data_IF_184079993232
#
_entry.id   IF_184079993232
#
_cell.length_a   1.000
_cell.length_b   1.000
_cell.length_c   1.000
_cell.angle_alpha   90.00
_cell.angle_beta   90.00
_cell.angle_gamma   90.00
#
_symmetry.space_group_name_H-M   'P 1'
#
loop_
_entity.id
_entity.type
_entity.pdbx_description
1 polymer ?
#
# COMPACT_ATOMS: atom_id res chain seq x y z
N UNK A 1 -10.39 -42.37 72.25
CA UNK A 1 -10.17 -43.10 71.11
C UNK A 1 -10.76 -44.02 71.28
N UNK A 2 -11.54 -44.62 70.43
CA UNK A 2 -12.23 -45.74 70.13
C UNK A 2 -14.13 -45.36 69.43
N UNK A 3 -14.65 -45.47 68.87
CA UNK A 3 -16.24 -45.92 68.86
C UNK A 3 -16.79 -44.38 68.19
N UNK A 4 -16.76 -44.50 66.38
CA UNK A 4 -18.01 -43.90 65.79
C UNK A 4 -18.77 -45.23 65.03
N UNK A 5 -19.73 -45.81 65.38
CA UNK A 5 -20.32 -46.79 64.72
C UNK A 5 -21.67 -46.29 64.10
N UNK A 6 -21.95 -46.70 62.74
CA UNK A 6 -23.26 -46.81 62.15
C UNK A 6 -23.95 -45.88 61.78
N UNK A 7 -24.17 -45.61 60.64
CA UNK A 7 -25.28 -46.25 59.44
C UNK A 7 -26.43 -46.27 59.18
N UNK A 8 -26.84 -45.69 58.65
CA UNK A 8 -27.85 -45.97 57.75
C UNK A 8 -28.18 -44.63 56.75
N UNK A 9 -28.30 -44.85 55.06
CA UNK A 9 -29.18 -45.48 53.98
C UNK A 9 -30.37 -45.29 54.13
N UNK A 10 -31.00 -44.06 53.20
CA UNK A 10 -31.51 -44.88 51.58
C UNK A 10 -31.29 -43.56 50.44
N UNK A 11 -30.81 -43.90 49.13
CA UNK A 11 -31.08 -43.63 48.52
C UNK A 11 -32.61 -43.78 47.42
N UNK A 12 -33.38 -42.67 46.18
CA UNK A 12 -34.58 -43.08 45.15
C UNK A 12 -34.02 -42.35 44.34
N UNK A 13 -34.55 -42.22 43.23
CA UNK A 13 -33.10 -42.10 42.07
C UNK A 13 -33.42 -40.75 41.50
N UNK A 14 -33.04 -40.39 40.14
CA UNK A 14 -32.80 -39.92 39.19
C UNK A 14 -33.70 -39.94 37.96
N UNK A 15 -34.14 -39.08 37.76
CA UNK A 15 -34.15 -39.40 35.79
C UNK A 15 -33.14 -38.89 35.07
N UNK A 16 -32.96 -39.92 33.68
CA UNK A 16 -32.13 -39.91 32.85
C UNK A 16 -32.32 -38.60 32.14
N UNK A 17 -31.26 -38.14 30.77
CA UNK A 17 -31.49 -37.56 29.55
C UNK A 17 -31.78 -38.29 28.37
N UNK A 18 -32.67 -38.36 27.88
CA UNK A 18 -32.18 -39.17 26.48
C UNK A 18 -32.49 -38.07 25.12
N UNK A 19 -31.41 -38.75 24.84
CA UNK A 19 -31.04 -38.24 23.46
C UNK A 19 -31.66 -38.84 22.56
N UNK A 20 -32.14 -38.14 21.47
CA UNK A 20 -31.76 -38.48 20.16
C UNK A 20 -32.76 -37.12 19.22
N UNK A 21 -32.20 -36.77 18.14
CA UNK A 21 -30.96 -37.62 16.61
C UNK A 21 -31.81 -36.22 15.80
N UNK A 22 -30.81 -35.63 15.40
CA UNK A 22 -30.39 -35.13 13.68
C UNK A 22 -30.89 -33.76 13.79
N UNK A 23 -30.35 -33.12 12.53
CA UNK A 23 -29.90 -31.67 12.00
C UNK A 23 -31.11 -31.31 11.13
N UNK A 24 -31.17 -30.33 10.04
CA UNK A 24 -30.39 -29.05 10.30
C UNK A 24 -31.21 -27.71 9.65
N UNK A 25 -30.72 -26.88 9.82
CA UNK A 25 -30.15 -25.32 9.17
C UNK A 25 -31.13 -25.15 8.91
N UNK A 26 -31.72 -23.72 9.93
CA UNK A 26 -32.36 -22.25 9.15
C UNK A 26 -31.72 -21.45 10.23
N UNK A 27 -30.86 -20.15 9.86
CA UNK A 27 -30.11 -19.49 10.55
C UNK A 27 -31.33 -18.50 10.40
N UNK A 28 -31.66 -17.54 11.36
CA UNK A 28 -32.51 -16.49 11.30
C UNK A 28 -31.52 -15.44 10.37
N UNK A 29 -32.58 -15.69 9.54
CA UNK A 29 -31.80 -13.79 8.34
C UNK A 29 -31.75 -12.85 9.57
N UNK A 30 -30.58 -12.24 9.41
CA UNK A 30 -30.29 -11.35 9.75
C UNK A 30 -30.23 -10.13 8.70
N UNK A 31 -31.58 -9.74 9.07
CA UNK A 31 -32.21 -8.22 8.66
C UNK A 31 -30.74 -6.86 8.50
N UNK A 32 -30.07 -6.57 7.50
CA UNK A 32 -29.15 -5.91 7.68
C UNK A 32 -29.56 -4.88 8.33
N UNK A 33 -28.88 -4.40 9.25
CA UNK A 33 -29.46 -3.30 10.30
C UNK A 33 -28.89 -1.91 8.99
N UNK A 34 -29.41 -0.73 9.09
CA UNK A 34 -29.10 0.15 8.14
C UNK A 34 -28.22 0.84 8.39
N UNK A 35 -27.13 0.92 7.54
CA UNK A 35 -25.74 1.18 7.53
C UNK A 35 -25.43 2.36 8.20
N UNK A 36 -25.45 2.34 9.45
CA UNK A 36 -25.33 3.90 9.95
C UNK A 36 -24.37 4.94 8.92
N UNK A 37 -25.27 6.03 8.75
CA UNK A 37 -24.24 7.02 7.79
C UNK A 37 -23.09 7.73 8.32
N UNK A 38 -21.87 6.98 8.32
CA UNK A 38 -20.80 7.09 8.72
C UNK A 38 -20.42 8.09 8.09
N UNK A 39 -20.51 9.73 8.71
CA UNK A 39 -19.30 11.19 8.23
C UNK A 39 -18.26 11.16 8.32
N UNK A 40 -17.67 9.54 8.12
CA UNK A 40 -16.03 9.56 7.92
C UNK A 40 -15.88 9.02 6.60
N UNK A 41 -16.78 9.10 5.54
CA UNK A 41 -16.70 8.48 4.28
C UNK A 41 -16.57 9.53 3.26
N UNK A 42 -15.39 9.90 2.60
CA UNK A 42 -15.07 10.18 1.44
C UNK A 42 -15.25 9.91 -0.02
N UNK A 43 -15.16 10.69 -1.11
CA UNK A 43 -15.17 9.35 -2.19
C UNK A 43 -13.90 9.64 -3.12
N UNK A 44 -13.27 8.55 -3.71
CA UNK A 44 -12.27 8.93 -4.79
C UNK A 44 -12.56 10.08 -5.82
N UNK A 45 -12.10 11.17 -5.73
CA UNK A 45 -12.13 12.00 -6.67
C UNK A 45 -11.81 11.51 -8.24
N UNK A 46 -10.91 10.44 -8.33
CA UNK A 46 -10.43 9.74 -9.38
C UNK A 46 -11.32 8.54 -10.11
N UNK A 47 -11.68 7.53 -9.33
CA UNK A 47 -12.36 6.52 -9.45
C UNK A 47 -13.89 5.87 -8.51
N UNK A 48 -14.14 7.32 -7.94
CA UNK A 48 -15.78 7.35 -7.64
C UNK A 48 -15.57 6.10 -6.12
N UNK A 49 -14.54 5.27 -6.16
CA UNK A 49 -14.81 4.93 -4.51
C UNK A 49 -14.57 5.10 -3.52
N UNK A 50 -15.86 4.89 -2.25
CA UNK A 50 -15.68 5.07 -1.39
C UNK A 50 -14.62 4.74 -0.37
N UNK A 51 -13.92 5.60 0.15
CA UNK A 51 -12.77 5.39 1.04
C UNK A 51 -12.93 6.41 2.72
N UNK A 52 -12.16 6.20 3.16
CA UNK A 52 -12.26 7.16 4.61
C UNK A 52 -11.37 8.43 4.30
N UNK A 53 -12.24 9.34 5.42
CA UNK A 53 -11.75 10.65 5.38
C UNK A 53 -10.28 10.59 5.23
N UNK A 54 -9.78 9.96 6.43
CA UNK A 54 -8.39 10.05 6.67
C UNK A 54 -7.10 9.22 5.56
N UNK A 55 -7.60 8.57 4.46
CA UNK A 55 -7.04 8.31 3.66
C UNK A 55 -6.26 8.74 2.53
N UNK A 56 -5.06 8.79 2.69
CA UNK A 56 -4.04 9.68 1.79
C UNK A 56 -3.71 8.98 0.45
N UNK A 57 -4.30 7.65 0.11
CA UNK A 57 -4.39 7.22 -1.13
C UNK A 57 -5.44 5.98 -1.33
N UNK A 58 -6.03 6.01 -2.76
CA UNK A 58 -6.92 5.27 -2.81
C UNK A 58 -6.68 4.15 -3.18
N UNK A 59 -7.12 3.09 -2.46
CA UNK A 59 -7.10 1.82 -2.72
C UNK A 59 -7.71 1.28 -3.83
N UNK A 60 -8.27 1.58 -4.67
CA UNK A 60 -8.88 1.05 -6.16
C UNK A 60 -8.01 1.75 -7.12
N UNK A 61 -7.97 2.69 -7.13
CA UNK A 61 -7.31 3.61 -8.68
C UNK A 61 -5.80 3.92 -7.66
N UNK A 62 -5.25 4.01 -6.97
CA UNK A 62 -3.74 4.48 -6.47
C UNK A 62 -4.44 5.89 -6.21
N UNK A 63 -4.96 6.64 -6.53
CA UNK A 63 -4.97 8.35 -6.40
C UNK A 63 -4.66 8.83 -5.35
N UNK A 64 -3.45 9.48 -4.97
CA UNK A 64 -3.12 10.41 -4.22
C UNK A 64 -3.95 11.55 -3.60
N UNK A 65 -4.82 11.47 -2.73
CA UNK A 65 -5.72 12.53 -2.24
C UNK A 65 -5.11 13.87 -1.95
N UNK A 66 -4.41 14.03 -0.87
CA UNK A 66 -3.57 14.72 0.22
C UNK A 66 -2.41 14.55 -0.37
N UNK A 67 -1.67 15.10 -1.55
CA UNK A 67 0.16 14.99 -1.26
C UNK A 67 0.59 15.53 -0.24
N UNK A 68 0.32 16.54 0.22
CA UNK A 68 1.04 16.94 1.13
C UNK A 68 1.45 16.04 2.82
N UNK A 69 0.14 15.69 3.20
CA UNK A 69 0.05 14.49 4.14
C UNK A 69 0.77 13.68 3.66
N UNK A 70 0.98 13.20 2.45
CA UNK A 70 1.88 11.78 1.79
C UNK A 70 3.32 11.94 1.90
N UNK A 71 3.68 13.21 1.51
CA UNK A 71 4.97 13.63 1.85
C UNK A 71 5.35 13.90 3.34
N UNK A 72 4.42 14.56 4.36
CA UNK A 72 5.37 14.28 5.04
C UNK A 72 5.37 12.52 5.81
N UNK A 73 4.48 11.87 5.88
CA UNK A 73 4.52 10.62 6.05
C UNK A 73 5.55 10.15 5.66
N UNK A 74 5.76 10.26 4.23
CA UNK A 74 7.41 9.55 3.44
C UNK A 74 8.38 10.28 3.98
N UNK A 75 8.71 11.68 4.84
CA UNK A 75 9.72 11.96 5.38
C UNK A 75 9.81 11.64 6.70
N UNK A 76 9.20 11.19 7.39
CA UNK A 76 9.30 10.66 8.84
C UNK A 76 9.11 9.11 8.64
N UNK A 77 8.95 8.48 7.88
CA UNK A 77 9.14 7.05 7.00
C UNK A 77 10.95 6.63 6.92
N UNK A 78 11.46 7.81 6.55
CA UNK A 78 12.64 8.45 6.10
C UNK A 78 13.36 8.22 7.16
N UNK A 79 12.98 9.39 7.96
CA UNK A 79 13.81 9.63 9.36
C UNK A 79 13.83 8.52 9.97
N UNK A 80 12.85 7.45 9.94
CA UNK A 80 12.52 6.58 11.21
C UNK A 80 14.00 5.45 10.86
N UNK A 81 13.25 5.19 9.71
CA UNK A 81 14.64 4.18 8.68
C UNK A 81 16.05 4.71 8.97
N UNK A 82 16.47 6.32 8.49
CA UNK A 82 18.02 6.61 9.07
C UNK A 82 17.99 6.37 10.19
N UNK A 83 17.36 6.47 11.67
CA UNK A 83 17.61 6.32 13.10
C UNK A 83 17.84 5.06 13.17
N UNK A 84 17.09 3.78 12.96
CA UNK A 84 17.34 2.61 12.74
C UNK A 84 18.79 2.11 12.40
N UNK A 85 19.05 2.72 10.87
CA UNK A 85 20.66 2.12 10.08
C UNK A 85 21.63 2.52 10.85
N UNK A 86 21.37 3.93 11.91
CA UNK A 86 22.69 4.51 12.24
C UNK A 86 22.46 3.89 13.81
N UNK A 87 21.47 3.25 14.56
CA UNK A 87 21.39 2.16 15.43
C UNK A 87 21.98 1.30 15.58
N UNK A 88 21.58 0.32 14.11
CA UNK A 88 22.34 -0.98 13.97
C UNK A 88 23.93 -0.77 13.49
N UNK A 89 23.95 0.70 13.33
CA UNK A 89 26.08 0.76 12.89
C UNK A 89 26.50 1.00 14.06
N UNK A 90 26.08 1.85 14.99
CA UNK A 90 26.27 1.80 16.15
C UNK A 90 26.58 0.75 16.57
N UNK A 91 25.58 -0.29 17.34
CA UNK A 91 25.71 -1.64 17.68
C UNK A 91 26.21 -2.33 16.88
N UNK A 92 26.66 -2.55 15.66
CA UNK A 92 28.13 -3.10 14.98
C UNK A 92 29.36 -3.06 15.45
N UNK A 93 29.48 -1.04 15.64
CA UNK A 93 30.71 -0.85 16.18
C UNK A 93 31.10 -1.07 17.96
N UNK A 94 29.97 -1.24 18.79
CA UNK A 94 30.38 -1.47 19.52
C UNK A 94 30.64 -2.82 19.54
N UNK A 95 30.04 -3.69 19.13
CA UNK A 95 30.49 -4.95 18.98
C UNK A 95 31.90 -5.72 19.09
N UNK A 96 32.29 -4.98 17.93
CA UNK A 96 33.91 -5.12 17.06
C UNK A 96 34.86 -4.80 18.64
N UNK A 97 34.61 -3.53 19.19
CA UNK A 97 34.82 -3.16 20.35
C UNK A 97 34.92 -3.89 21.51
N UNK A 98 33.72 -4.50 21.62
CA UNK A 98 33.36 -5.61 22.99
C UNK A 98 33.94 -6.70 23.05
N UNK A 99 34.31 -7.70 21.86
CA UNK A 99 33.61 -8.77 21.33
C UNK A 99 32.75 -9.99 21.81
N UNK A 100 31.53 -9.10 21.92
CA UNK A 100 30.70 -9.39 22.04
C UNK A 100 29.64 -10.56 21.18
N UNK A 101 28.80 -11.45 21.71
CA UNK A 101 29.26 -12.35 20.52
C UNK A 101 27.70 -11.66 19.73
N UNK A 102 27.35 -12.30 18.46
CA UNK A 102 26.28 -11.38 18.04
C UNK A 102 24.96 -11.69 18.28
N UNK A 103 23.91 -11.20 19.11
CA UNK A 103 22.84 -11.23 19.38
C UNK A 103 21.88 -12.08 18.35
N UNK A 104 21.47 -12.69 18.53
CA UNK A 104 20.47 -13.33 17.81
C UNK A 104 19.56 -12.49 17.17
N UNK A 105 19.48 -12.06 15.68
CA UNK A 105 18.81 -11.30 14.74
C UNK A 105 17.16 -11.88 14.80
N UNK A 106 16.53 -10.90 16.50
CA UNK A 106 15.28 -10.73 16.05
C UNK A 106 14.64 -9.97 15.71
N UNK A 107 15.52 -9.09 14.66
CA UNK A 107 14.44 -8.05 13.24
C UNK A 107 14.57 -9.05 12.57
N UNK A 108 13.79 -9.67 12.61
CA UNK A 108 11.91 -10.25 11.65
C UNK A 108 12.80 -9.05 10.77
N UNK A 109 12.99 -9.20 9.35
CA UNK A 109 12.95 -8.06 8.35
C UNK A 109 10.98 -7.59 8.50
N UNK A 110 11.00 -6.83 8.97
CA UNK A 110 9.45 -6.29 8.74
C UNK A 110 9.29 -5.91 7.22
N UNK A 111 8.88 -7.22 6.76
CA UNK A 111 8.30 -7.78 5.60
C UNK A 111 7.60 -7.60 5.78
N UNK A 112 6.68 -6.15 5.31
CA UNK A 112 5.12 -6.01 5.44
C UNK A 112 4.49 -7.54 5.28
N UNK A 113 4.04 -8.17 6.07
CA UNK A 113 3.52 -9.20 5.48
C UNK A 113 2.27 -8.95 4.84
N UNK A 114 2.10 -9.76 3.86
CA UNK A 114 1.18 -8.93 2.32
C UNK A 114 -0.14 -9.43 3.43
N UNK A 115 -0.95 -8.48 3.91
CA UNK A 115 -2.02 -8.35 4.47
C UNK A 115 -3.12 -8.70 3.75
N UNK A 116 -3.42 -10.14 3.86
CA UNK A 116 -4.55 -10.60 2.64
C UNK A 116 -5.21 -9.84 3.20
N UNK A 117 -6.36 -9.06 2.62
CA UNK A 117 -7.48 -8.34 3.23
C UNK A 117 -8.24 -9.39 4.00
N UNK A 118 -8.21 -9.29 5.21
CA UNK A 118 -9.33 -10.05 5.47
C UNK A 118 -11.15 -9.36 5.38
N UNK A 119 -11.75 -9.71 5.18
CA UNK A 119 -13.16 -8.65 4.12
C UNK A 119 -14.17 -8.84 5.33
N UNK A 120 -14.23 -8.78 6.25
CA UNK A 120 -14.88 -8.81 7.23
C UNK A 120 -14.50 -8.98 8.87
N UNK A 121 -14.00 -7.75 9.48
CA UNK A 121 -13.66 -7.75 10.84
C UNK A 121 -12.30 -6.04 10.89
N UNK A 122 -12.55 -5.74 12.39
CA UNK A 122 -11.53 -4.37 12.05
C UNK A 122 -10.27 -5.03 12.36
N UNK A 123 -9.55 -4.61 11.62
CA UNK A 123 -8.35 -4.90 10.97
C UNK A 123 -7.03 -3.65 11.77
N UNK A 124 -6.40 -4.39 12.75
CA UNK A 124 -5.01 -3.94 13.99
C UNK A 124 -3.79 -3.75 13.51
N UNK A 125 -3.37 -2.95 13.26
CA UNK A 125 -1.92 -2.80 13.02
C UNK A 125 -0.85 -3.44 13.71
N UNK A 126 -0.15 -4.37 13.34
CA UNK A 126 0.72 -5.26 13.78
C UNK A 126 1.90 -4.44 14.60
N UNK A 127 2.54 -3.20 14.19
CA UNK A 127 3.14 -2.51 15.12
C UNK A 127 2.19 -2.00 16.19
N UNK A 128 1.43 -1.47 16.46
CA UNK A 128 0.79 -0.42 17.25
C UNK A 128 -0.47 -0.74 18.16
N UNK A 129 -1.06 -2.15 17.72
CA UNK A 129 -2.59 -2.65 17.61
C UNK A 129 -3.21 -1.33 17.36
N UNK A 130 -3.30 -0.70 16.81
CA UNK A 130 -4.59 0.52 17.32
C UNK A 130 -5.41 -0.30 15.68
N UNK A 131 -6.45 0.07 15.75
CA UNK A 131 -7.74 -0.06 14.68
C UNK A 131 -7.30 0.78 13.31
N UNK A 132 -7.01 0.37 12.19
CA UNK A 132 -6.88 0.64 10.77
C UNK A 132 -8.06 0.35 9.86
N UNK A 133 -8.19 1.31 9.18
CA UNK A 133 -9.37 0.85 8.03
C UNK A 133 -8.66 0.12 7.28
N UNK A 134 -10.05 -0.61 6.52
CA UNK A 134 -9.99 -1.36 5.58
C UNK A 134 -9.24 -0.84 4.31
N UNK A 135 -8.36 -1.54 3.92
CA UNK A 135 -7.50 -1.04 2.40
C UNK A 135 -7.14 0.05 2.65
N UNK A 136 -6.23 0.17 4.22
CA UNK A 136 -5.41 1.07 4.48
C UNK A 136 -3.91 0.18 4.17
N UNK A 137 -2.74 1.22 3.10
CA UNK A 137 -1.79 0.81 2.66
C UNK A 137 -0.32 1.14 4.15
N UNK A 138 -0.97 2.39 4.90
CA UNK A 138 0.21 2.66 5.47
C UNK A 138 -0.63 2.92 6.86
N UNK A 139 -0.40 2.66 8.18
CA UNK A 139 -0.68 2.68 9.65
C UNK A 139 -1.03 4.10 9.79
N UNK A 140 -2.20 4.99 10.36
CA UNK A 140 -2.41 6.63 10.19
C UNK A 140 -0.99 6.83 11.33
N UNK A 141 -1.46 5.91 12.87
CA UNK A 141 -0.97 6.32 14.21
C UNK A 141 0.31 6.47 13.75
N UNK A 142 1.19 4.92 13.29
CA UNK A 142 2.41 4.85 13.45
C UNK A 142 3.56 4.85 12.64
N UNK A 143 2.70 4.83 11.27
CA UNK A 143 3.31 5.11 9.59
C UNK A 143 4.05 3.70 9.42
N UNK A 144 3.49 2.70 10.14
CA UNK A 144 4.29 1.62 9.68
C UNK A 144 3.59 1.17 8.44
N UNK A 145 3.97 0.70 7.28
CA UNK A 145 3.96 -0.17 6.13
C UNK A 145 3.00 -1.54 5.89
N UNK A 146 1.87 -1.20 5.85
CA UNK A 146 0.74 -2.76 5.83
C UNK A 146 1.25 -3.08 4.64
N UNK A 147 0.90 -2.39 3.37
CA UNK A 147 1.21 -3.38 2.31
C UNK A 147 1.86 -2.41 1.13
N UNK A 148 3.36 -3.48 1.20
CA UNK A 148 4.30 -2.78 0.67
C UNK A 148 4.42 -2.35 -1.07
N UNK A 149 3.49 -3.04 -1.69
CA UNK A 149 3.27 -3.01 -2.77
C UNK A 149 2.42 -1.90 -3.32
N UNK A 150 1.59 -1.85 -2.45
CA UNK A 150 0.45 -0.27 -2.56
C UNK A 150 1.37 0.74 -2.08
N UNK A 151 2.13 1.02 -1.49
CA UNK A 151 3.37 2.08 -1.23
C UNK A 151 3.98 2.26 -1.97
N UNK A 152 4.19 1.23 -2.73
CA UNK A 152 5.52 1.29 -4.12
C UNK A 152 4.90 1.62 -5.72
N UNK A 153 3.31 0.97 -5.52
CA UNK A 153 2.61 1.17 -6.95
C UNK A 153 2.28 3.19 -6.31
N UNK A 154 2.04 3.46 -5.36
CA UNK A 154 1.58 4.80 -5.21
C UNK A 154 2.89 6.19 -5.22
N UNK A 155 4.09 5.49 -5.43
CA UNK A 155 5.31 5.81 -5.01
C UNK A 155 5.64 6.29 -6.84
N UNK A 156 5.58 5.12 -7.33
CA UNK A 156 6.17 5.18 -9.26
C UNK A 156 4.70 6.28 -9.60
N UNK A 157 3.44 6.40 -8.76
CA UNK A 157 2.43 7.05 -9.73
C UNK A 157 3.02 8.82 -9.14
N UNK A 158 3.20 8.99 -8.18
CA UNK A 158 4.06 10.57 -7.46
C UNK A 158 5.04 10.65 -8.09
N UNK A 159 5.70 10.17 -8.27
CA UNK A 159 7.34 9.90 -9.27
C UNK A 159 6.99 10.14 -10.72
N UNK A 160 6.19 9.85 -11.43
CA UNK A 160 5.14 10.04 -12.87
C UNK A 160 5.12 11.30 -13.19
N UNK A 161 3.56 11.82 -11.74
CA UNK A 161 3.36 12.95 -11.77
C UNK A 161 4.22 13.85 -11.30
N UNK A 162 5.50 13.88 -10.76
CA UNK A 162 6.52 15.18 -10.32
C UNK A 162 7.63 14.75 -11.46
N UNK A 163 7.38 13.96 -12.32
CA UNK A 163 8.69 13.88 -13.22
C UNK A 163 8.51 15.43 -14.20
N UNK A 164 9.55 16.12 -14.08
CA UNK A 164 9.87 17.16 -14.93
C UNK A 164 10.41 17.13 -16.56
N UNK A 165 10.05 17.61 -17.53
CA UNK A 165 10.73 17.68 -18.33
C UNK A 165 12.45 17.84 -18.40
N UNK A 166 13.24 17.12 -18.69
CA UNK A 166 14.56 16.59 -18.63
C UNK A 166 15.07 17.55 -20.33
N UNK A 167 16.04 18.68 -20.15
CA UNK A 167 16.14 19.14 -21.72
C UNK A 167 17.10 18.06 -22.58
N UNK A 168 17.78 17.25 -21.92
CA UNK A 168 18.84 16.65 -22.52
C UNK A 168 17.80 15.68 -23.58
N UNK A 169 16.63 15.23 -22.60
CA UNK A 169 15.25 14.04 -23.36
C UNK A 169 14.66 15.24 -24.86
N UNK A 170 14.54 16.44 -24.64
CA UNK A 170 13.43 17.06 -25.53
C UNK A 170 14.80 18.23 -26.51
N UNK A 171 15.87 17.57 -26.45
CA UNK A 171 17.20 17.57 -27.11
C UNK A 171 17.34 16.56 -28.24
N UNK A 172 17.22 15.71 -27.30
CA UNK A 172 17.26 14.06 -27.97
C UNK A 172 16.18 14.11 -29.13
N UNK A 173 15.06 13.84 -28.70
CA UNK A 173 13.97 14.49 -29.20
C UNK A 173 13.67 15.23 -30.66
N UNK A 174 14.28 16.17 -30.56
CA UNK A 174 14.95 17.24 -31.96
C UNK A 174 15.72 16.56 -32.73
N UNK A 175 17.19 16.08 -32.28
CA UNK A 175 17.88 15.96 -33.17
C UNK A 175 17.63 14.39 -33.91
N UNK A 176 17.42 13.28 -32.92
CA UNK A 176 17.31 11.87 -33.15
C UNK A 176 15.47 11.56 -34.27
N UNK A 177 15.54 11.61 -35.20
CA UNK A 177 14.46 11.34 -36.32
C UNK A 177 13.56 10.23 -35.33
N UNK A 178 12.40 10.49 -35.38
CA UNK A 178 11.25 9.13 -34.94
C UNK A 178 11.89 8.63 -33.08
N UNK A 179 12.48 10.05 -32.46
CA UNK A 179 12.81 9.58 -30.81
C UNK A 179 11.35 10.10 -30.33
N UNK A 180 11.06 10.85 -30.78
CA UNK A 180 9.81 12.14 -30.09
C UNK A 180 8.65 10.88 -29.78
N UNK A 181 8.38 10.27 -31.38
CA UNK A 181 7.42 9.05 -31.22
C UNK A 181 7.50 7.84 -30.47
N UNK A 182 8.84 7.36 -30.09
CA UNK A 182 8.90 6.36 -29.73
C UNK A 182 8.85 6.69 -28.24
N UNK A 183 9.01 7.76 -27.43
CA UNK A 183 8.71 8.67 -26.26
C UNK A 183 7.10 8.63 -26.14
N UNK A 184 6.76 9.39 -27.13
CA UNK A 184 5.22 9.32 -26.93
C UNK A 184 4.75 8.30 -26.70
N UNK A 185 5.02 7.17 -27.29
CA UNK A 185 4.13 5.61 -27.31
C UNK A 185 4.45 4.91 -25.90
N UNK A 186 5.98 5.59 -25.31
CA UNK A 186 6.10 4.61 -24.12
C UNK A 186 5.25 5.34 -22.90
N UNK A 187 5.10 6.44 -23.10
CA UNK A 187 4.63 7.59 -22.07
C UNK A 187 3.19 8.84 -22.25
N UNK A 188 3.03 8.16 -23.10
CA UNK A 188 1.44 8.23 -23.18
C UNK A 188 0.15 8.44 -21.82
N UNK A 189 0.18 7.07 -21.39
CA UNK A 189 -0.28 7.00 -20.20
C UNK A 189 0.65 7.14 -18.70
N UNK A 190 1.48 7.66 -18.72
CA UNK A 190 1.94 7.75 -17.77
C UNK A 190 2.88 9.03 -17.05
N UNK A 191 2.78 9.48 -18.24
CA UNK A 191 3.95 10.86 -17.99
C UNK A 191 3.62 11.92 -19.19
N UNK A 192 2.29 11.94 -19.72
CA UNK A 192 2.14 13.15 -20.47
C UNK A 192 2.70 14.58 -20.46
N UNK A 193 2.95 14.99 -19.53
CA UNK A 193 3.81 15.95 -19.33
C UNK A 193 5.20 16.05 -20.17
N UNK A 194 5.85 15.19 -20.00
CA UNK A 194 6.73 14.71 -20.73
C UNK A 194 7.00 14.40 -21.98
N UNK A 195 5.96 13.68 -22.48
CA UNK A 195 5.40 13.01 -23.58
C UNK A 195 5.11 13.75 -24.70
N UNK A 196 4.30 15.23 -24.53
CA UNK A 196 3.36 16.12 -25.51
C UNK A 196 4.60 16.89 -26.12
N UNK A 197 5.65 17.47 -25.00
CA UNK A 197 6.72 18.34 -26.11
C UNK A 197 7.42 17.68 -26.30
N UNK A 198 8.18 16.05 -26.09
CA UNK A 198 9.43 15.50 -27.09
C UNK A 198 8.47 15.22 -28.00
N UNK A 199 7.11 14.63 -28.31
CA UNK A 199 6.37 14.66 -29.60
C UNK A 199 6.37 15.41 -30.67
N UNK A 200 5.82 16.46 -30.14
CA UNK A 200 6.22 17.90 -30.71
C UNK A 200 7.35 18.49 -31.21
N UNK A 201 8.04 18.18 -30.70
CA UNK A 201 9.94 18.25 -30.92
C UNK A 201 10.48 17.52 -32.28
N UNK A 202 9.95 16.11 -31.77
CA UNK A 202 10.08 15.12 -32.67
C UNK A 202 9.41 15.34 -34.13
N UNK A 203 8.31 15.64 -33.99
CA UNK A 203 7.28 16.24 -35.45
C UNK A 203 8.06 17.39 -36.46
N UNK A 204 8.58 18.03 -35.36
CA UNK A 204 9.25 19.29 -36.25
C UNK A 204 10.53 18.87 -36.55
N UNK A 205 11.42 17.99 -36.16
CA UNK A 205 12.43 17.68 -36.75
C UNK A 205 12.60 16.42 -38.13
N UNK A 206 10.94 15.78 -37.43
CA UNK A 206 10.37 14.86 -39.18
C UNK A 206 10.13 15.89 -40.08
N UNK A 207 9.33 17.40 -39.80
CA UNK A 207 8.88 17.88 -41.23
C UNK A 207 10.23 18.50 -42.20
N UNK A 208 10.75 19.26 -41.38
CA UNK A 208 12.25 19.54 -41.76
C UNK A 208 13.13 18.50 -42.58
N UNK A 209 13.42 17.00 -41.97
CA UNK A 209 14.16 16.67 -42.92
C UNK A 209 13.10 15.85 -44.08
N UNK A 210 11.80 15.94 -44.10
CA UNK A 210 11.06 15.78 -45.07
C UNK A 210 11.13 17.04 -45.93
N UNK A 211 11.04 18.26 -46.04
CA UNK A 211 11.13 19.23 -46.68
C UNK A 211 12.87 19.13 -47.50
N UNK A 212 13.56 18.70 -46.40
CA UNK A 212 15.21 18.74 -47.16
C UNK A 212 15.29 17.68 -48.39
N UNK A 213 14.71 16.80 -47.36
CA UNK A 213 14.79 15.85 -48.69
C UNK A 213 13.92 16.04 -49.93
N UNK A 214 12.78 16.75 -49.78
CA UNK A 214 11.81 17.22 -51.19
C UNK A 214 12.55 18.00 -51.97
N UNK A 215 13.55 19.18 -51.45
CA UNK A 215 14.17 20.03 -51.75
C UNK A 215 15.13 19.15 -52.95
N UNK A 216 16.08 18.67 -52.52
CA UNK A 216 17.01 17.53 -52.92
C UNK A 216 16.76 16.78 -53.88
N UNK A 217 15.07 16.61 -54.36
CA UNK A 217 14.98 16.00 -55.39
C UNK A 217 14.29 16.49 -56.59
N UNK A 218 13.83 17.91 -55.94
CA UNK A 218 13.52 19.01 -57.22
C UNK A 218 14.43 20.15 -57.46
N UNK A 219 15.65 20.08 -56.95
CA UNK A 219 16.84 20.86 -57.19
C UNK A 219 17.67 20.00 -57.39
N UNK A 220 17.88 18.81 -57.27
CA UNK A 220 19.22 18.05 -57.56
C UNK A 220 19.29 17.49 -58.92
#
# INVERSE_FOLDING_TARGET
MSDFQNMQFQQAPQPVPTQQQNDPLSDPVMQPKPLSTNSNVMYCRDCGSPMPKNAVVCVNCNYVMNPQAFRQTQMSIHEQQQQQETAMKIRRFLRVITGAPPEPDYSQPITPRNYRFQTIGAVHCTNCGNEIQDGASVCVNCQYVLNPEAVRRAQMLVRDRTAKLDRKDLIKSLIVPFYGRKMWRQNKDRRMQIAKPCHIAGMINSGIIGIIILLLIIFG
#
